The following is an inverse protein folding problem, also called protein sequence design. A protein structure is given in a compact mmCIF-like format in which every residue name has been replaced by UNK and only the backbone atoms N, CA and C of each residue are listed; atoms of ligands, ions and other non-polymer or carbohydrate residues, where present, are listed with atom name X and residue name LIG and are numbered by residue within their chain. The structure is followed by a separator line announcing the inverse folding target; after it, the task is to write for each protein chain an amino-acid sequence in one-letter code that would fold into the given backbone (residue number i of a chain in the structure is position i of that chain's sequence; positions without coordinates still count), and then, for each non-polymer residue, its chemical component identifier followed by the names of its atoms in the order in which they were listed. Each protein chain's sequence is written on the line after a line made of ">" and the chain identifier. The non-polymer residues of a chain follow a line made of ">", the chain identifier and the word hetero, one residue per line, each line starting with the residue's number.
data_IF_175360440875
#
_entry.id   IF_175360440875
#
_cell.length_a   1.000
_cell.length_b   1.000
_cell.length_c   1.000
_cell.angle_alpha   90.00
_cell.angle_beta   90.00
_cell.angle_gamma   90.00
#
_symmetry.space_group_name_H-M   'P 1'
#
loop_
_entity.id
_entity.type
_entity.pdbx_description
1 polymer ?
#
# COMPACT_ATOMS: atom_id res chain seq x y z
N UNK A 1 -53.17 -29.81 -37.01
CA UNK A 1 -52.60 -29.94 -36.00
C UNK A 1 -51.80 -29.37 -35.16
N UNK A 2 -51.87 -29.17 -33.94
CA UNK A 2 -51.28 -27.40 -33.51
C UNK A 2 -50.49 -28.22 -32.68
N UNK A 3 -49.03 -28.78 -31.90
CA UNK A 3 -48.92 -28.92 -31.05
C UNK A 3 -48.72 -27.73 -30.01
N UNK A 4 -48.92 -27.79 -28.63
CA UNK A 4 -49.00 -26.69 -27.76
C UNK A 4 -47.70 -26.64 -27.03
N UNK A 5 -47.77 -25.33 -27.12
CA UNK A 5 -46.19 -24.95 -25.98
C UNK A 5 -45.28 -25.71 -25.31
N UNK A 6 -46.50 -26.75 -24.52
CA UNK A 6 -46.07 -27.58 -23.54
C UNK A 6 -45.07 -29.08 -23.98
N UNK A 7 -46.08 -29.32 -25.37
CA UNK A 7 -45.37 -30.39 -26.29
C UNK A 7 -43.55 -30.31 -26.74
N UNK A 8 -43.64 -28.79 -26.77
CA UNK A 8 -42.32 -28.46 -27.66
C UNK A 8 -41.11 -28.69 -26.34
N UNK A 9 -41.76 -28.83 -25.15
CA UNK A 9 -40.38 -28.51 -23.88
C UNK A 9 -40.45 -30.12 -23.95
N UNK A 10 -40.89 -30.92 -23.76
CA UNK A 10 -41.30 -32.85 -23.60
C UNK A 10 -40.74 -33.24 -24.68
N UNK A 11 -40.63 -32.27 -25.97
CA UNK A 11 -39.47 -32.97 -27.17
C UNK A 11 -37.58 -32.76 -26.86
N UNK A 12 -37.39 -31.87 -25.92
CA UNK A 12 -36.20 -31.21 -25.67
C UNK A 12 -35.66 -32.42 -25.07
N UNK A 13 -33.83 -32.94 -25.78
CA UNK A 13 -33.18 -33.80 -25.51
C UNK A 13 -32.54 -33.58 -24.10
N UNK A 14 -32.08 -34.52 -23.03
CA UNK A 14 -31.82 -33.68 -21.78
C UNK A 14 -30.27 -32.89 -22.00
N UNK A 15 -29.71 -31.76 -21.53
CA UNK A 15 -28.55 -31.06 -22.19
C UNK A 15 -27.63 -31.74 -22.00
N UNK A 16 -26.46 -32.32 -22.26
CA UNK A 16 -25.75 -33.17 -21.94
C UNK A 16 -24.26 -32.17 -20.81
N UNK A 17 -24.58 -32.86 -20.00
CA UNK A 17 -23.45 -32.66 -18.65
C UNK A 17 -22.44 -32.44 -19.15
N UNK A 18 -21.68 -31.54 -19.57
CA UNK A 18 -20.43 -31.50 -19.75
C UNK A 18 -19.33 -31.44 -17.90
N UNK A 19 -19.12 -32.37 -17.41
CA UNK A 19 -18.26 -32.43 -16.20
C UNK A 19 -17.35 -31.36 -16.11
N UNK A 20 -17.45 -30.30 -15.93
CA UNK A 20 -16.54 -29.33 -15.60
C UNK A 20 -14.99 -29.89 -15.33
N UNK A 21 -14.18 -29.39 -16.13
CA UNK A 21 -13.16 -29.78 -16.36
C UNK A 21 -12.13 -29.59 -14.84
N UNK A 22 -11.75 -30.26 -14.01
CA UNK A 22 -10.61 -29.82 -12.60
C UNK A 22 -9.79 -28.92 -12.82
N UNK A 23 -10.41 -27.40 -12.59
CA UNK A 23 -9.59 -26.61 -12.40
C UNK A 23 -8.38 -26.52 -11.34
N UNK A 24 -7.24 -27.07 -11.96
CA UNK A 24 -6.06 -26.20 -11.57
C UNK A 24 -5.80 -25.52 -11.68
N UNK A 25 -6.59 -24.00 -10.67
CA UNK A 25 -6.21 -23.01 -10.09
C UNK A 25 -4.75 -22.93 -9.55
N UNK A 26 -4.06 -22.32 -10.65
CA UNK A 26 -2.28 -22.41 -10.79
C UNK A 26 -2.74 -21.02 -9.65
N UNK A 27 -3.03 -21.18 -8.09
CA UNK A 27 -3.22 -20.14 -6.89
C UNK A 27 -2.19 -19.18 -7.61
N UNK A 28 -2.79 -17.83 -7.64
CA UNK A 28 -1.78 -16.80 -7.75
C UNK A 28 -0.76 -16.81 -6.58
N UNK A 29 0.39 -16.83 -6.03
CA UNK A 29 1.15 -16.67 -4.85
C UNK A 29 0.71 -15.32 -4.24
N UNK A 30 0.72 -15.25 -2.85
CA UNK A 30 -0.05 -14.31 -2.10
C UNK A 30 1.04 -12.99 -2.68
N UNK A 31 -0.22 -12.09 -2.71
CA UNK A 31 0.85 -10.62 -3.01
C UNK A 31 1.53 -10.36 -2.08
N UNK A 32 1.67 -10.64 -0.83
CA UNK A 32 2.47 -10.26 0.58
C UNK A 32 3.52 -10.74 0.11
N UNK A 33 3.90 -11.44 -0.64
CA UNK A 33 5.08 -12.50 -0.88
C UNK A 33 5.79 -12.38 -2.14
N UNK A 34 4.99 -11.64 -3.03
CA UNK A 34 5.48 -11.36 -4.46
C UNK A 34 6.20 -9.86 -3.66
N UNK A 35 5.44 -8.72 -2.88
CA UNK A 35 6.14 -7.61 -2.23
C UNK A 35 7.31 -8.02 -1.62
N UNK A 36 7.49 -9.09 -0.84
CA UNK A 36 8.82 -9.70 -0.15
C UNK A 36 10.03 -9.51 -1.31
N UNK A 37 9.59 -10.92 -2.05
CA UNK A 37 10.77 -11.14 -3.25
C UNK A 37 11.01 -9.47 -4.03
N UNK A 38 9.93 -9.09 -4.42
CA UNK A 38 10.71 -7.77 -4.98
C UNK A 38 11.19 -6.46 -4.32
N UNK A 39 10.51 -6.65 -2.42
CA UNK A 39 12.12 -5.91 -1.89
C UNK A 39 13.43 -6.34 -1.54
N UNK A 40 13.66 -7.48 -1.52
CA UNK A 40 14.74 -8.34 -1.98
C UNK A 40 15.84 -8.52 -3.12
N UNK A 41 14.94 -8.08 -4.16
CA UNK A 41 15.66 -8.23 -5.57
C UNK A 41 16.05 -6.83 -5.61
N UNK A 42 15.18 -5.69 -5.12
CA UNK A 42 15.36 -4.48 -5.15
C UNK A 42 16.78 -4.18 -3.94
N UNK A 43 16.98 -4.54 -3.30
CA UNK A 43 17.81 -4.64 -2.17
C UNK A 43 19.56 -5.19 -2.90
N UNK A 44 19.34 -6.44 -3.42
CA UNK A 44 20.46 -7.22 -4.19
C UNK A 44 20.89 -6.12 -5.39
N UNK A 45 19.98 -5.62 -6.06
CA UNK A 45 20.29 -5.04 -7.26
C UNK A 45 21.03 -3.20 -6.59
N UNK A 46 20.59 -3.16 -5.43
CA UNK A 46 21.39 -1.64 -4.76
C UNK A 46 22.59 -2.06 -4.47
N UNK A 47 23.19 -3.24 -3.81
CA UNK A 47 24.00 -3.55 -3.47
C UNK A 47 25.06 -3.83 -4.62
N UNK A 48 24.51 -4.39 -5.98
CA UNK A 48 25.34 -4.45 -6.81
C UNK A 48 25.98 -3.10 -7.41
N UNK A 49 24.62 -2.21 -7.52
CA UNK A 49 25.14 -0.61 -7.43
C UNK A 49 26.10 0.13 -6.99
N UNK A 50 26.02 -0.53 -5.35
CA UNK A 50 26.66 0.28 -4.01
C UNK A 50 28.45 -0.25 -4.69
N UNK A 51 28.63 -1.39 -5.46
CA UNK A 51 30.06 -1.91 -5.49
C UNK A 51 30.60 -1.50 -6.30
N UNK A 52 29.87 -1.02 -7.64
CA UNK A 52 30.37 0.07 -8.92
C UNK A 52 30.73 1.42 -8.20
N UNK A 53 30.72 1.57 -7.19
CA UNK A 53 30.98 2.93 -7.10
C UNK A 53 32.45 3.16 -6.64
N UNK A 54 33.18 4.09 -7.34
CA UNK A 54 35.01 3.90 -6.77
C UNK A 54 35.14 4.29 -5.68
N UNK A 55 34.67 5.46 -5.13
CA UNK A 55 35.23 6.11 -3.63
C UNK A 55 34.41 5.28 -2.35
N UNK A 56 35.18 5.06 -1.44
CA UNK A 56 34.58 4.05 -0.40
C UNK A 56 33.73 5.05 0.41
N UNK A 57 33.92 6.40 0.20
CA UNK A 57 32.50 7.55 0.86
C UNK A 57 31.64 7.59 0.16
N UNK A 58 31.45 7.23 -1.29
CA UNK A 58 30.11 7.43 -1.70
C UNK A 58 29.74 5.66 -1.40
N UNK A 59 30.10 4.36 -1.56
CA UNK A 59 30.33 3.32 -1.12
C UNK A 59 29.16 3.30 0.20
N UNK A 60 30.16 3.32 1.22
CA UNK A 60 29.45 3.73 2.66
C UNK A 60 27.79 4.81 3.00
N UNK A 61 27.36 5.88 1.90
CA UNK A 61 26.52 6.41 1.83
C UNK A 61 25.63 5.77 1.12
N UNK A 62 25.88 5.34 -0.11
CA UNK A 62 25.05 3.58 -0.91
C UNK A 62 24.50 2.90 0.04
N UNK A 63 24.92 2.65 1.10
CA UNK A 63 24.63 1.00 1.84
C UNK A 63 23.95 1.29 2.88
N UNK A 64 24.50 2.70 3.28
CA UNK A 64 22.97 3.30 3.96
C UNK A 64 21.71 3.30 4.19
N UNK A 65 22.05 3.75 2.51
CA UNK A 65 20.61 3.57 2.16
C UNK A 65 19.84 2.52 2.03
N UNK A 66 20.36 1.08 1.51
CA UNK A 66 20.15 0.00 1.21
C UNK A 66 20.13 -1.15 3.08
N UNK A 67 20.15 -0.63 3.72
CA UNK A 67 19.69 -1.02 5.21
C UNK A 67 18.28 -1.27 5.21
N UNK A 68 18.03 -2.88 5.08
CA UNK A 68 16.51 -3.17 5.29
C UNK A 68 16.09 -2.91 6.83
N UNK A 69 14.76 -1.84 6.71
CA UNK A 69 14.25 -1.27 7.91
C UNK A 69 14.41 0.34 8.30
N UNK A 70 15.33 0.27 7.58
CA UNK A 70 15.11 2.12 7.24
C UNK A 70 14.50 2.88 6.65
N UNK A 71 13.82 3.64 7.06
CA UNK A 71 12.99 4.61 6.28
C UNK A 71 13.68 5.25 4.85
N UNK A 72 12.83 5.22 3.90
CA UNK A 72 13.47 5.86 2.90
C UNK A 72 13.92 7.40 2.69
N UNK A 73 15.12 7.21 3.48
CA UNK A 73 16.01 8.72 3.27
C UNK A 73 16.28 9.11 2.07
N UNK A 74 15.09 9.47 1.19
CA UNK A 74 15.00 10.44 -0.06
C UNK A 74 14.23 11.59 0.73
N UNK A 75 14.94 12.81 0.07
CA UNK A 75 14.53 14.12 0.25
C UNK A 75 13.00 14.49 0.46
N UNK A 76 11.98 13.24 0.24
CA UNK A 76 10.76 13.84 -0.10
C UNK A 76 10.21 12.99 1.13
N UNK A 77 9.97 13.55 1.83
CA UNK A 77 9.09 13.94 2.81
C UNK A 77 7.71 13.03 3.54
N UNK A 78 8.06 12.29 3.72
CA UNK A 78 7.02 11.50 4.88
C UNK A 78 7.44 11.95 6.06
N UNK A 79 6.72 13.22 6.79
CA UNK A 79 6.59 13.34 8.33
C UNK A 79 6.27 12.82 8.68
N UNK A 80 7.70 11.72 9.58
CA UNK A 80 6.80 10.55 10.64
C UNK A 80 6.03 11.03 11.34
N UNK A 81 5.29 10.38 11.79
CA UNK A 81 3.62 10.85 12.47
C UNK A 81 4.03 10.96 13.78
N UNK A 82 5.12 10.95 14.54
CA UNK A 82 5.24 11.86 15.61
C UNK A 82 5.92 13.16 15.13
N UNK A 83 6.20 13.40 14.13
CA UNK A 83 6.62 14.85 13.66
C UNK A 83 5.29 15.88 13.64
N UNK A 84 4.40 14.64 12.97
CA UNK A 84 3.61 15.71 12.94
C UNK A 84 2.58 15.95 14.32
N UNK A 85 2.74 14.74 14.71
CA UNK A 85 2.08 14.82 16.27
C UNK A 85 2.87 16.19 17.23
N UNK A 86 4.12 15.84 17.05
CA UNK A 86 4.29 17.21 17.73
C UNK A 86 4.19 18.46 17.28
N UNK A 87 4.07 18.36 15.86
CA UNK A 87 3.58 20.26 15.51
C UNK A 87 2.34 20.52 15.77
N UNK A 88 1.64 19.51 15.57
CA UNK A 88 0.08 19.97 15.94
C UNK A 88 -0.21 20.40 17.34
N UNK A 89 0.67 19.19 18.40
CA UNK A 89 0.62 19.60 20.19
C UNK A 89 1.40 21.07 20.13
N UNK A 90 2.45 21.42 19.61
CA UNK A 90 3.02 22.69 19.49
C UNK A 90 2.36 23.88 19.33
N UNK A 91 1.26 24.01 18.01
CA UNK A 91 0.49 24.40 17.45
C UNK A 91 -0.29 24.48 18.11
N UNK A 92 -1.23 23.90 18.79
CA UNK A 92 -2.43 23.58 19.87
C UNK A 92 -1.79 24.77 20.74
N UNK A 93 -0.96 24.07 21.48
CA UNK A 93 -0.56 24.89 22.78
C UNK A 93 -0.44 26.49 22.98
N UNK A 94 0.44 26.75 21.82
CA UNK A 94 0.39 28.00 21.19
C UNK A 94 -0.63 28.49 21.05
N UNK A 95 -1.65 28.31 20.11
CA UNK A 95 -2.87 28.56 20.20
C UNK A 95 -3.70 28.70 21.71
N UNK A 96 -3.77 28.12 22.43
CA UNK A 96 -4.37 28.02 24.15
C UNK A 96 -3.17 29.48 24.58
N UNK A 97 -2.22 29.42 24.84
CA UNK A 97 -1.95 30.42 25.05
C UNK A 97 -1.87 32.05 24.64
N UNK A 98 -1.77 32.03 23.40
CA UNK A 98 -2.40 33.31 22.93
C UNK A 98 -3.98 33.26 23.24
N UNK A 99 -4.88 32.84 23.48
CA UNK A 99 -6.17 32.83 23.73
C UNK A 99 -6.30 33.34 24.84
N UNK A 100 -5.34 32.49 25.84
CA UNK A 100 -5.48 33.20 27.64
C UNK A 100 -5.07 34.20 27.75
N UNK A 101 -4.32 34.85 26.85
CA UNK A 101 -3.14 35.94 26.79
C UNK A 101 -4.32 37.00 26.39
N UNK A 102 -5.13 36.86 25.12
CA UNK A 102 -5.78 37.72 24.46
C UNK A 102 -7.32 37.98 24.39
N UNK A 103 -7.77 36.74 25.86
CA UNK A 103 -8.98 36.42 25.52
C UNK A 103 -10.09 36.22 24.89
N UNK A 104 -9.21 35.45 23.94
CA UNK A 104 -10.46 35.31 22.90
C UNK A 104 -11.05 33.41 23.36
N UNK A 105 -11.41 33.27 24.00
CA UNK A 105 -12.31 32.33 24.61
C UNK A 105 -13.41 32.04 24.00
N UNK A 106 -13.76 32.78 22.89
CA UNK A 106 -15.34 32.74 22.47
C UNK A 106 -15.74 32.92 20.64
N UNK A 107 -14.70 32.11 19.89
CA UNK A 107 -15.17 31.70 18.50
C UNK A 107 -15.14 30.65 18.04
N UNK A 108 -15.20 29.30 18.63
CA UNK A 108 -15.00 27.74 17.90
C UNK A 108 -16.53 27.21 18.64
N UNK A 109 -17.48 27.92 19.41
CA UNK A 109 -18.56 27.34 19.61
C UNK A 109 -19.65 28.01 18.79
N UNK A 110 -19.67 28.42 17.20
CA UNK A 110 -20.14 28.82 16.47
C UNK A 110 -20.46 28.62 15.27
N UNK A 111 -19.66 26.99 15.13
CA UNK A 111 -19.84 26.05 13.85
C UNK A 111 -20.16 25.23 13.85
#
# INVERSE_FOLDING_TARGET
>A
MSATRLELNLMRPPRPFCPSAPQHRARKPAPELLNEYSRKVDFLKGLLEAEKLSSSMEKALANQFLAPGRTPTTAKERTPATKTVHLQTKARCTGQMRSELLGTVCSVLLC
#
